data_IF_999890647728
#
_entry.id   IF_999890647728
#
_cell.length_a   1.000
_cell.length_b   1.000
_cell.length_c   1.000
_cell.angle_alpha   90.00
_cell.angle_beta   90.00
_cell.angle_gamma   90.00
#
_symmetry.space_group_name_H-M   'P 1'
#
loop_
_entity.id
_entity.type
_entity.pdbx_description
1 polymer ?
#
# COMPACT_ATOMS: atom_id res chain seq x y z
N UNK A 1 13.33 27.24 12.53
CA UNK A 1 12.15 26.78 13.44
C UNK A 1 12.55 24.94 13.90
N UNK A 2 12.94 24.34 15.06
CA UNK A 2 13.26 23.32 15.28
C UNK A 2 11.56 22.63 15.22
N UNK A 3 12.18 21.99 13.85
CA UNK A 3 10.91 21.10 13.33
C UNK A 3 10.60 19.72 14.62
N UNK A 4 9.73 19.59 15.18
CA UNK A 4 9.48 18.91 16.31
C UNK A 4 8.94 17.45 15.77
N UNK A 5 9.52 16.45 16.26
CA UNK A 5 8.87 14.90 15.33
C UNK A 5 7.46 15.13 15.64
N UNK A 6 6.73 15.43 16.63
CA UNK A 6 5.40 15.48 16.84
C UNK A 6 4.83 15.55 15.34
N UNK A 7 5.03 17.39 15.23
CA UNK A 7 4.65 18.18 13.94
C UNK A 7 4.76 17.19 12.65
N UNK A 8 5.71 16.74 12.21
CA UNK A 8 5.70 15.50 11.34
C UNK A 8 4.61 14.09 11.44
N UNK A 9 4.96 14.38 12.52
CA UNK A 9 3.61 12.74 12.83
C UNK A 9 2.22 13.25 11.81
N UNK A 10 1.89 14.30 12.78
CA UNK A 10 0.64 15.24 12.15
C UNK A 10 0.42 15.54 10.72
N UNK A 11 1.72 16.25 10.46
CA UNK A 11 1.68 16.17 8.63
C UNK A 11 1.43 15.22 8.38
N UNK A 12 2.40 14.21 8.44
CA UNK A 12 2.15 12.64 7.83
C UNK A 12 0.25 11.96 7.47
N UNK A 13 -0.18 12.09 9.31
CA UNK A 13 -1.62 11.71 9.20
C UNK A 13 -2.49 12.85 8.40
N UNK A 14 -2.24 13.80 8.45
CA UNK A 14 -2.90 15.32 7.12
C UNK A 14 -2.51 14.51 6.13
N UNK A 15 -1.93 14.28 5.17
CA UNK A 15 -1.01 13.41 3.97
C UNK A 15 -2.01 12.25 3.47
N UNK A 16 -2.03 11.43 4.86
CA UNK A 16 -2.74 10.17 4.83
C UNK A 16 -4.13 10.48 4.96
N UNK A 17 -5.01 11.63 5.31
CA UNK A 17 -6.21 10.96 5.47
C UNK A 17 -6.81 12.30 4.31
N UNK A 18 -6.00 13.42 3.39
CA UNK A 18 -6.03 14.02 1.97
C UNK A 18 -6.63 13.07 0.92
N UNK A 19 -5.33 11.57 0.99
CA UNK A 19 -5.21 11.04 0.12
C UNK A 19 -6.55 9.97 0.11
N UNK A 20 -6.75 9.10 1.38
CA UNK A 20 -8.02 8.98 1.00
C UNK A 20 -9.69 9.47 1.24
N UNK A 21 -9.45 10.66 1.93
CA UNK A 21 -10.54 11.72 1.43
C UNK A 21 -10.64 11.54 -0.62
N UNK A 22 -9.67 12.02 -1.38
CA UNK A 22 -9.83 12.58 -2.83
C UNK A 22 -9.71 10.97 -3.43
N UNK A 23 -9.44 9.56 -2.65
CA UNK A 23 -9.33 8.27 -3.43
C UNK A 23 -11.29 8.36 -3.00
N UNK A 24 -11.54 8.15 -1.80
CA UNK A 24 -13.14 8.11 -1.81
C UNK A 24 -13.87 9.31 -2.44
N UNK A 25 -13.83 10.08 -3.12
CA UNK A 25 -14.84 11.33 -3.47
C UNK A 25 -14.78 10.63 -4.94
N UNK A 26 -13.24 10.27 -5.42
CA UNK A 26 -12.94 9.88 -6.82
C UNK A 26 -13.35 8.34 -7.08
N UNK A 27 -13.86 7.48 -6.03
CA UNK A 27 -14.53 6.29 -6.32
C UNK A 27 -15.93 6.77 -6.27
N UNK A 28 -16.63 7.19 -5.38
CA UNK A 28 -17.75 7.48 -5.41
C UNK A 28 -18.24 8.60 -6.76
N UNK A 29 -17.59 9.56 -7.51
CA UNK A 29 -17.96 9.54 -8.46
C UNK A 29 -18.11 8.59 -9.64
N UNK A 30 -17.19 7.58 -9.64
CA UNK A 30 -16.40 6.73 -11.25
C UNK A 30 -17.91 5.93 -10.90
N UNK A 31 -18.47 5.33 -9.15
CA UNK A 31 -19.36 4.18 -9.27
C UNK A 31 -20.94 4.94 -9.46
N UNK A 32 -21.04 6.36 -9.52
CA UNK A 32 -22.16 6.83 -10.33
C UNK A 32 -22.41 6.67 -11.10
N UNK A 33 -21.51 6.01 -12.51
CA UNK A 33 -21.48 5.86 -13.82
C UNK A 33 -21.72 4.82 -14.24
N UNK A 34 -21.66 3.80 -12.99
CA UNK A 34 -21.86 2.44 -13.37
C UNK A 34 -23.20 1.50 -12.51
N UNK A 35 -23.08 0.82 -13.00
CA UNK A 35 -24.33 -0.53 -11.80
C UNK A 35 -23.61 -1.03 -11.19
N UNK A 36 -24.26 -0.67 -10.06
CA UNK A 36 -23.44 -1.09 -8.63
C UNK A 36 -23.72 -2.86 -8.28
N UNK A 37 -22.26 -3.58 -8.90
CA UNK A 37 -22.25 -5.31 -9.30
C UNK A 37 -20.73 -5.12 -8.65
N UNK A 38 -20.04 -6.05 -8.22
CA UNK A 38 -18.88 -6.33 -7.51
C UNK A 38 -17.83 -6.24 -8.60
N UNK A 39 -17.96 -6.77 -9.58
CA UNK A 39 -16.91 -6.38 -11.30
C UNK A 39 -16.47 -5.02 -11.46
N UNK A 40 -18.17 -4.42 -11.55
CA UNK A 40 -17.64 -2.53 -11.99
C UNK A 40 -17.14 -2.06 -10.46
N UNK A 41 -17.19 -2.39 -9.15
CA UNK A 41 -16.56 -2.21 -7.93
C UNK A 41 -15.58 -2.01 -7.91
N UNK A 42 -14.96 -3.30 -8.76
CA UNK A 42 -13.33 -3.66 -8.54
C UNK A 42 -12.85 -3.28 -9.33
N UNK A 43 -13.19 -2.59 -11.01
CA UNK A 43 -12.62 -1.76 -12.03
C UNK A 43 -12.77 -0.37 -11.39
N UNK A 44 -13.78 0.17 -10.95
CA UNK A 44 -13.61 1.69 -10.08
C UNK A 44 -12.48 1.89 -9.28
N UNK A 45 -12.54 0.27 -8.47
CA UNK A 45 -11.33 0.69 -7.03
C UNK A 45 -9.95 0.90 -8.01
N UNK A 46 -9.76 -0.29 -9.07
CA UNK A 46 -8.30 0.00 -9.55
C UNK A 46 -8.11 1.22 -9.94
N UNK A 47 -8.95 1.79 -11.09
CA UNK A 47 -8.76 3.10 -11.40
C UNK A 47 -8.32 4.06 -10.73
N UNK A 48 -9.24 3.91 -9.26
CA UNK A 48 -9.21 5.08 -8.16
C UNK A 48 -7.93 4.96 -7.72
N UNK A 49 -7.71 3.95 -7.85
CA UNK A 49 -6.38 3.67 -6.79
C UNK A 49 -5.12 4.20 -7.42
N UNK A 50 -5.08 3.72 -8.70
CA UNK A 50 -4.09 4.10 -9.63
C UNK A 50 -4.22 5.61 -9.79
N UNK A 51 -5.09 6.48 -9.76
CA UNK A 51 -5.14 7.70 -10.50
C UNK A 51 -4.29 8.59 -9.13
N UNK A 52 -5.16 7.84 -7.56
CA UNK A 52 -4.67 8.51 -6.86
C UNK A 52 -2.96 8.11 -6.72
N UNK A 53 -2.94 7.35 -6.65
CA UNK A 53 -1.78 6.60 -6.44
C UNK A 53 -0.47 7.21 -7.53
N UNK A 54 -1.20 7.45 -8.88
CA UNK A 54 0.23 8.29 -9.69
C UNK A 54 0.26 9.73 -9.40
N UNK A 55 -0.54 10.79 -9.07
CA UNK A 55 -1.03 11.94 -8.57
C UNK A 55 -0.34 12.02 -7.50
N UNK A 56 -0.20 10.95 -6.39
CA UNK A 56 0.44 11.55 -5.27
C UNK A 56 1.95 11.21 -5.58
N UNK A 57 2.16 10.41 -6.32
CA UNK A 57 3.81 10.12 -6.48
C UNK A 57 4.06 11.16 -7.37
N UNK A 58 3.68 11.48 -8.04
CA UNK A 58 4.05 12.79 -9.50
C UNK A 58 3.93 14.44 -8.21
N UNK A 59 3.00 14.38 -7.26
CA UNK A 59 3.00 15.27 -6.41
C UNK A 59 4.26 15.19 -5.01
N UNK A 60 4.58 14.36 -4.51
CA UNK A 60 5.55 13.95 -3.90
C UNK A 60 7.30 13.76 -4.04
N UNK A 61 7.23 13.41 -5.57
CA UNK A 61 8.46 13.43 -6.37
C UNK A 61 8.99 14.92 -6.62
N UNK A 62 8.33 15.89 -5.71
CA UNK A 62 9.24 17.06 -6.67
C UNK A 62 9.17 18.04 -5.24
N UNK A 63 8.70 17.61 -4.35
CA UNK A 63 8.89 18.00 -2.35
C UNK A 63 10.62 17.44 -2.57
N UNK A 64 11.15 18.92 -1.85
CA UNK A 64 12.48 18.46 -1.09
C UNK A 64 12.03 17.94 -0.07
N UNK A 65 11.13 18.35 1.24
CA UNK A 65 10.79 17.39 2.17
C UNK A 65 10.64 15.77 2.37
N UNK A 66 9.54 15.68 1.15
CA UNK A 66 9.94 13.98 1.07
C UNK A 66 10.93 13.25 0.15
N UNK A 67 11.33 13.89 -0.58
CA UNK A 67 12.54 13.59 -1.57
C UNK A 67 13.70 14.81 -1.81
N UNK A 68 14.49 14.62 -0.51
CA UNK A 68 15.64 15.18 -0.07
C UNK A 68 16.45 14.88 -1.41
N UNK A 69 16.88 14.21 -1.58
CA UNK A 69 17.88 13.65 -2.90
C UNK A 69 17.18 13.98 -3.81
N UNK A 70 17.16 15.30 -4.11
CA UNK A 70 16.69 16.82 -5.39
C UNK A 70 16.54 15.73 -6.57
N UNK A 71 17.15 14.38 -7.53
CA UNK A 71 17.62 13.79 -8.53
C UNK A 71 17.51 12.89 -8.48
N UNK A 72 16.49 11.77 -7.54
CA UNK A 72 16.22 10.37 -7.24
C UNK A 72 14.94 10.52 -8.48
N UNK A 73 15.31 10.06 -9.65
CA UNK A 73 14.06 9.81 -10.56
C UNK A 73 13.25 8.08 -10.07
N UNK A 74 12.43 8.08 -10.12
CA UNK A 74 11.53 6.85 -9.49
C UNK A 74 12.31 5.68 -10.00
N UNK A 75 12.89 4.99 -10.66
CA UNK A 75 13.98 4.64 -11.24
C UNK A 75 15.12 4.36 -9.80
N UNK A 76 15.43 5.81 -9.39
CA UNK A 76 16.38 5.03 -7.91
C UNK A 76 15.43 4.88 -6.96
N UNK A 77 14.35 5.04 -6.47
CA UNK A 77 13.58 4.48 -5.30
C UNK A 77 13.89 3.09 -6.03
N UNK A 78 14.15 2.53 -7.18
CA UNK A 78 14.52 1.03 -7.64
C UNK A 78 16.06 1.09 -7.53
N UNK A 79 16.65 1.46 -7.29
CA UNK A 79 18.61 1.77 -7.13
C UNK A 79 18.83 0.79 -6.01
N UNK A 80 18.77 -0.32 -6.21
CA UNK A 80 19.50 -1.38 -5.61
C UNK A 80 20.91 -1.17 -4.99
N UNK A 81 21.05 -1.16 -3.85
CA UNK A 81 22.54 -1.60 -2.65
C UNK A 81 23.13 -2.34 -4.00
N UNK A 82 24.28 -1.76 -4.73
CA UNK A 82 25.14 -2.33 -5.96
C UNK A 82 25.58 -3.31 -5.50
N UNK A 83 25.49 -3.45 -3.81
CA UNK A 83 26.64 -3.98 -3.28
C UNK A 83 26.18 -5.70 -2.42
N UNK A 84 24.99 -6.47 -2.96
CA UNK A 84 24.85 -7.50 -2.63
C UNK A 84 23.84 -8.38 -4.18
N UNK A 85 24.83 -9.42 -4.52
CA UNK A 85 24.42 -10.12 -5.19
C UNK A 85 23.02 -11.18 -4.77
N UNK A 86 23.44 -11.17 -3.53
CA UNK A 86 22.33 -12.14 -2.65
C UNK A 86 20.89 -11.65 -2.78
N UNK A 87 20.72 -10.04 -2.30
CA UNK A 87 19.45 -9.42 -2.33
C UNK A 87 18.87 -9.61 -3.84
N UNK A 88 19.63 -9.04 -4.59
CA UNK A 88 19.10 -9.31 -6.30
C UNK A 88 18.44 -10.78 -6.03
N UNK A 89 19.28 -11.73 -6.06
CA UNK A 89 18.80 -13.48 -6.42
C UNK A 89 17.58 -13.31 -5.33
N UNK A 90 17.47 -13.47 -4.18
CA UNK A 90 16.33 -12.92 -3.22
C UNK A 90 15.34 -12.49 -3.81
N UNK A 91 15.49 -11.35 -4.00
CA UNK A 91 14.56 -10.26 -4.86
C UNK A 91 13.31 -10.72 -5.89
N UNK A 92 14.78 -11.50 -6.73
CA UNK A 92 14.10 -12.23 -8.27
C UNK A 92 13.15 -13.55 -8.17
N UNK A 93 13.81 -14.04 -6.74
CA UNK A 93 13.07 -15.71 -6.49
C UNK A 93 11.48 -14.55 -5.56
N UNK A 94 11.98 -14.19 -4.93
CA UNK A 94 10.75 -13.42 -4.10
C UNK A 94 9.31 -13.41 -5.35
N UNK A 95 9.80 -12.79 -6.17
CA UNK A 95 9.19 -11.85 -7.07
C UNK A 95 8.23 -13.05 -8.04
N UNK A 96 9.66 -14.30 -8.81
CA UNK A 96 8.82 -15.70 -9.38
C UNK A 96 7.93 -16.37 -8.51
N UNK A 97 8.16 -15.79 -7.01
CA UNK A 97 7.09 -16.76 -6.41
C UNK A 97 6.23 -16.29 -6.10
N UNK A 98 5.96 -14.72 -5.87
CA UNK A 98 4.72 -13.84 -5.92
C UNK A 98 3.97 -14.34 -7.41
N UNK A 99 4.30 -14.37 -8.75
CA UNK A 99 4.12 -14.36 -9.89
C UNK A 99 3.14 -15.42 -10.32
N UNK A 100 4.05 -16.79 -9.62
CA UNK A 100 3.17 -18.11 -10.00
C UNK A 100 2.48 -18.47 -8.99
N UNK A 101 2.07 -17.69 -7.61
CA UNK A 101 1.08 -17.86 -6.68
C UNK A 101 0.00 -17.24 -7.02
N UNK A 102 0.34 -15.84 -7.73
CA UNK A 102 -0.48 -14.85 -8.27
C UNK A 102 -1.54 -15.51 -9.16
N UNK A 103 -0.29 -16.03 -10.39
CA UNK A 103 -1.15 -17.07 -11.45
C UNK A 103 -2.31 -18.49 -10.89
N UNK A 104 -1.65 -19.19 -9.81
CA UNK A 104 -2.45 -20.32 -9.60
C UNK A 104 -3.49 -19.74 -8.53
N UNK A 105 -3.31 -18.83 -7.84
CA UNK A 105 -4.64 -17.90 -7.33
C UNK A 105 -5.38 -17.79 -8.31
N UNK A 106 -5.27 -17.14 -9.49
CA UNK A 106 -6.31 -16.89 -10.41
C UNK A 106 -7.13 -18.03 -11.02
N UNK A 107 -6.61 -19.11 -11.13
CA UNK A 107 -7.00 -20.12 -11.87
C UNK A 107 -7.71 -21.62 -10.67
N UNK A 108 -7.32 -21.13 -9.31
CA UNK A 108 -8.34 -21.84 -8.54
C UNK A 108 -9.44 -21.06 -7.79
N UNK A 109 -9.96 -20.32 -8.16
CA UNK A 109 -10.92 -19.46 -7.88
C UNK A 109 -12.03 -19.52 -9.10
N UNK A 110 -12.70 -20.39 -8.20
CA UNK A 110 -13.93 -20.98 -9.31
C UNK A 110 -14.83 -19.35 -9.92
N UNK A 111 -14.79 -18.02 -9.41
CA UNK A 111 -15.29 -16.91 -10.20
C UNK A 111 -14.73 -17.15 -11.72
N UNK A 112 -15.78 -16.01 -12.35
CA UNK A 112 -15.22 -15.52 -13.73
C UNK A 112 -13.83 -15.34 -13.58
N UNK A 113 -12.73 -15.85 -14.77
CA UNK A 113 -11.37 -15.19 -14.93
C UNK A 113 -11.21 -13.75 -15.34
N UNK A 114 -12.01 -12.80 -15.77
CA UNK A 114 -12.13 -11.61 -15.70
C UNK A 114 -12.42 -10.66 -14.00
N UNK A 115 -12.99 -11.52 -13.29
CA UNK A 115 -13.14 -10.52 -11.65
C UNK A 115 -11.54 -10.95 -11.18
N UNK A 116 -11.13 -12.39 -11.00
CA UNK A 116 -9.99 -12.73 -10.59
C UNK A 116 -8.80 -12.17 -11.34
N UNK A 117 -8.68 -12.18 -12.28
CA UNK A 117 -7.67 -10.85 -12.60
C UNK A 117 -7.32 -9.47 -12.33
N UNK A 118 -8.71 -9.38 -12.49
CA UNK A 118 -8.67 -7.81 -11.76
C UNK A 118 -8.54 -7.63 -10.18
N UNK A 119 -9.10 -8.55 -9.75
CA UNK A 119 -9.31 -8.71 -8.26
C UNK A 119 -7.57 -8.87 -8.16
N UNK A 120 -6.90 -9.90 -8.41
CA UNK A 120 -5.15 -10.13 -8.45
C UNK A 120 -4.19 -8.81 -8.57
N UNK A 121 -4.72 -8.22 -9.99
CA UNK A 121 -4.43 -6.99 -10.23
C UNK A 121 -4.04 -5.71 -9.34
N UNK A 122 -5.32 -5.76 -8.64
CA UNK A 122 -5.89 -4.80 -7.02
C UNK A 122 -5.04 -4.82 -6.19
N UNK A 123 -5.02 -6.15 -5.40
CA UNK A 123 -4.54 -6.51 -4.47
C UNK A 123 -2.78 -6.95 -4.55
N UNK A 124 -2.60 -7.64 -5.22
CA UNK A 124 -1.23 -7.77 -5.42
C UNK A 124 -0.21 -6.48 -6.42
N UNK A 125 -0.53 -6.02 -7.18
CA UNK A 125 -0.03 -5.01 -7.88
C UNK A 125 -0.27 -3.41 -7.05
N UNK A 126 -1.75 -3.54 -7.65
CA UNK A 126 -1.32 -1.89 -7.29
C UNK A 126 -1.37 -1.19 -5.77
N UNK A 127 -2.28 -1.84 -5.11
CA UNK A 127 -2.25 -1.70 -3.37
C UNK A 127 -1.05 -1.87 -2.97
N UNK A 128 -0.19 -2.76 -2.98
CA UNK A 128 0.82 -2.66 -2.83
C UNK A 128 2.00 -1.63 -3.09
N UNK A 129 2.43 -1.63 -4.56
CA UNK A 129 3.08 -0.72 -4.85
C UNK A 129 2.62 0.67 -4.27
N UNK A 130 1.36 1.64 -4.02
CA UNK A 130 0.62 2.39 -3.65
C UNK A 130 1.15 2.87 -2.54
N UNK A 131 1.01 1.44 -1.55
CA UNK A 131 0.67 1.37 -0.11
C UNK A 131 2.65 1.81 0.37
N UNK A 132 3.50 0.94 -0.38
CA UNK A 132 4.90 0.73 0.30
C UNK A 132 5.44 2.30 -0.69
N UNK A 133 5.72 2.73 -1.34
CA UNK A 133 5.91 3.77 -1.95
C UNK A 133 5.24 5.21 -1.24
N UNK A 134 4.16 5.18 -0.68
CA UNK A 134 3.48 6.02 0.24
C UNK A 134 4.35 6.26 1.80
N UNK A 135 4.36 4.71 2.36
CA UNK A 135 4.71 4.80 3.87
C UNK A 135 6.47 4.40 3.74
N UNK A 136 6.64 3.67 3.02
CA UNK A 136 8.68 3.04 3.16
C UNK A 136 9.33 4.38 2.20
N UNK A 137 8.59 4.91 1.09
CA UNK A 137 9.58 6.02 0.74
C UNK A 137 9.28 7.09 1.28
N UNK A 138 8.31 7.81 0.85
CA UNK A 138 8.05 9.27 1.65
C UNK A 138 7.72 9.39 2.51
N UNK A 139 6.74 8.76 3.53
CA UNK A 139 6.46 8.94 5.02
C UNK A 139 7.77 8.88 5.55
N UNK A 140 8.33 7.53 5.15
CA UNK A 140 9.63 6.68 5.55
C UNK A 140 10.65 8.00 5.29
N UNK A 141 10.73 8.78 4.29
CA UNK A 141 12.61 9.77 4.39
C UNK A 141 11.53 10.62 4.69
N UNK A 142 10.76 11.41 4.47
CA UNK A 142 10.29 12.76 5.87
C UNK A 142 10.55 12.30 7.10
N UNK A 143 9.93 10.99 7.75
CA UNK A 143 9.96 10.89 9.15
C UNK A 143 11.98 11.10 9.60
N UNK A 144 12.32 10.04 8.70
CA UNK A 144 13.57 10.18 8.84
C UNK A 144 14.69 11.29 8.85
N UNK A 145 13.99 12.40 8.44
CA UNK A 145 15.08 14.15 7.94
C UNK A 145 15.04 14.62 10.00
N UNK A 146 13.89 13.90 10.22
CA UNK A 146 13.72 14.60 11.82
C UNK A 146 14.07 14.13 12.82
N UNK A 147 13.72 12.56 13.12
CA UNK A 147 13.82 11.54 13.85
C UNK A 147 14.85 10.97 13.69
N UNK A 148 16.42 10.92 14.35
CA UNK A 148 17.42 10.31 14.48
C UNK A 148 17.23 8.48 14.59
N UNK A 149 16.64 8.20 15.55
CA UNK A 149 16.01 6.87 16.14
C UNK A 149 15.54 5.88 14.92
N UNK A 150 16.41 5.13 13.97
CA UNK A 150 15.50 4.38 12.94
C UNK A 150 14.33 3.55 13.25
N UNK A 151 14.66 2.60 14.60
CA UNK A 151 13.44 2.16 15.28
C UNK A 151 12.42 2.78 15.78
N UNK A 152 12.66 4.10 16.09
CA UNK A 152 11.33 4.91 15.80
C UNK A 152 10.30 5.56 14.60
N UNK A 153 11.32 5.29 13.75
CA UNK A 153 10.85 5.44 12.33
C UNK A 153 10.02 4.43 12.05
N UNK A 154 10.63 3.11 12.05
CA UNK A 154 9.69 1.89 11.84
C UNK A 154 8.32 1.78 12.91
N UNK A 155 8.59 1.90 13.98
CA UNK A 155 7.22 1.74 15.05
C UNK A 155 5.98 2.62 14.19
N UNK A 156 6.66 4.52 14.58
CA UNK A 156 5.57 5.04 13.43
C UNK A 156 5.33 4.72 12.38
N UNK A 157 5.61 4.38 11.33
CA UNK A 157 5.86 4.00 9.91
C UNK A 157 4.58 2.82 10.16
N UNK A 158 5.03 1.86 11.12
CA UNK A 158 3.95 0.78 11.26
C UNK A 158 2.68 1.05 11.58
N UNK A 159 2.57 1.79 12.84
CA UNK A 159 1.54 2.63 13.11
C UNK A 159 0.03 3.06 12.27
N UNK A 160 1.27 4.11 11.36
CA UNK A 160 0.29 5.07 10.17
C UNK A 160 -0.01 3.79 9.37
N UNK A 161 1.05 3.02 8.80
CA UNK A 161 0.31 2.16 8.41
C UNK A 161 -0.82 0.98 8.34
N UNK A 162 -0.79 0.85 9.75
CA UNK A 162 -2.43 -0.05 10.56
C UNK A 162 -3.14 1.16 10.26
N UNK A 163 -3.15 2.13 10.80
CA UNK A 163 -4.19 3.46 10.84
C UNK A 163 -4.33 3.64 9.41
N UNK A 164 -4.31 3.69 8.60
CA UNK A 164 -4.54 3.94 6.94
C UNK A 164 -5.65 2.96 6.36
N UNK A 165 -5.95 2.01 7.20
CA UNK A 165 -7.06 0.57 6.81
C UNK A 165 -7.97 1.12 6.73
N UNK A 166 -8.11 2.14 8.01
CA UNK A 166 -9.13 2.83 8.30
C UNK A 166 -9.75 3.40 7.32
N UNK A 167 -8.88 4.28 6.28
CA UNK A 167 -9.64 5.31 4.98
C UNK A 167 -9.97 4.55 4.10
N UNK A 168 -10.02 3.13 3.98
CA UNK A 168 -10.73 2.03 3.01
C UNK A 168 -11.99 1.71 3.90
N UNK A 169 -12.72 2.23 4.59
CA UNK A 169 -13.85 2.13 5.19
C UNK A 169 -14.74 1.67 4.05
N UNK A 170 -15.41 2.58 2.72
CA UNK A 170 -15.77 2.63 2.04
C UNK A 170 -16.26 1.14 1.04
N UNK A 171 -14.91 1.10 1.05
CA UNK A 171 -14.45 -0.37 0.45
C UNK A 171 -14.96 -1.66 0.97
N UNK A 172 -14.75 -1.58 1.89
CA UNK A 172 -14.99 -2.53 3.46
C UNK A 172 -16.14 -2.45 3.33
N UNK A 173 -17.53 -1.63 3.25
CA UNK A 173 -18.76 -1.35 3.48
C UNK A 173 -19.25 -1.93 2.09
N UNK A 174 -18.51 -1.74 1.04
CA UNK A 174 -19.10 -1.81 -0.26
C UNK A 174 -18.64 -3.59 -0.63
N UNK A 175 -18.39 -4.46 -0.09
CA UNK A 175 -18.22 -5.97 -0.14
C UNK A 175 -18.48 -6.42 0.49
N UNK A 176 -18.35 -5.73 2.01
CA UNK A 176 -20.09 -6.90 3.09
C UNK A 176 -21.00 -6.59 2.42
N UNK A 177 -21.79 -5.59 1.72
CA UNK A 177 -23.01 -5.15 1.26
C UNK A 177 -23.02 -6.04 -0.26
N UNK A 178 -22.14 -6.18 -1.16
CA UNK A 178 -21.73 -6.78 -2.20
C UNK A 178 -22.01 -8.44 -2.08
N UNK A 179 -21.50 -8.80 -1.03
CA UNK A 179 -21.14 -10.09 -0.13
C UNK A 179 -22.03 -11.07 0.43
N UNK A 180 -23.47 -9.69 0.81
CA UNK A 180 -23.91 -10.28 1.79
C UNK A 180 -23.61 -10.90 2.86
N UNK A 181 -22.33 -10.14 3.20
CA UNK A 181 -21.65 -10.91 4.30
C UNK A 181 -22.37 -10.57 6.04
N UNK A 182 -22.45 -11.69 7.12
CA UNK A 182 -23.18 -11.21 8.24
C UNK A 182 -21.68 -10.36 8.96
N UNK A 183 -20.77 -9.88 8.36
CA UNK A 183 -19.83 -9.48 9.00
C UNK A 183 -20.11 -8.20 9.36
N UNK A 184 -19.35 -7.33 10.74
CA UNK A 184 -19.78 -6.30 10.86
C UNK A 184 -18.87 -5.19 10.65
N UNK A 185 -18.58 -4.39 9.77
CA UNK A 185 -17.86 -3.30 9.02
C UNK A 185 -16.72 -3.02 9.66
N UNK A 186 -16.89 -2.86 11.04
CA UNK A 186 -16.00 -2.33 12.42
C UNK A 186 -15.07 -3.77 12.84
N UNK A 187 -15.52 -4.81 13.19
CA UNK A 187 -14.57 -6.09 13.02
C UNK A 187 -13.66 -6.20 11.96
N UNK A 188 -13.91 -5.88 10.40
CA UNK A 188 -13.06 -6.32 9.57
C UNK A 188 -12.33 -4.71 9.28
N UNK A 189 -12.41 -3.89 9.70
CA UNK A 189 -11.98 -2.58 10.14
C UNK A 189 -10.26 -2.51 11.05
N UNK A 190 -10.89 -3.44 12.63
CA UNK A 190 -10.04 -3.73 13.22
C UNK A 190 -8.95 -4.49 13.24
N UNK A 191 -9.11 -5.81 12.40
CA UNK A 191 -8.32 -6.84 12.29
C UNK A 191 -7.29 -6.74 10.92
N UNK A 192 -8.23 -5.46 9.92
CA UNK A 192 -7.05 -5.01 9.12
C UNK A 192 -6.20 -3.92 9.33
N UNK A 193 -6.47 -2.71 10.25
CA UNK A 193 -5.00 -2.21 11.34
C UNK A 193 -4.23 -3.14 12.29
N UNK A 194 -5.51 -4.10 12.56
CA UNK A 194 -3.88 -5.23 13.95
C UNK A 194 -3.26 -5.97 12.40
N UNK A 195 -3.57 -6.44 11.22
CA UNK A 195 -2.87 -6.95 9.94
C UNK A 195 -1.83 -6.25 9.34
N UNK A 196 -2.36 -4.79 9.44
CA UNK A 196 -1.57 -3.71 8.46
C UNK A 196 -0.85 -3.28 9.40
N UNK A 197 -0.65 -3.15 10.55
CA UNK A 197 0.62 -2.87 11.90
C UNK A 197 1.44 -3.92 11.97
N UNK A 198 0.99 -5.16 12.15
CA UNK A 198 1.95 -6.44 11.96
C UNK A 198 3.09 -6.26 10.81
N UNK A 199 2.14 -6.65 9.82
CA UNK A 199 2.82 -5.94 8.35
C UNK A 199 3.69 -4.91 7.63
N UNK A 200 3.15 -4.06 8.54
CA UNK A 200 4.15 -2.63 9.02
C UNK A 200 5.44 -2.43 9.67
N UNK A 201 5.56 -3.36 10.80
CA UNK A 201 6.73 -3.56 11.60
C UNK A 201 7.79 -4.77 10.73
N UNK A 202 7.24 -5.76 9.96
CA UNK A 202 8.34 -6.53 9.15
C UNK A 202 8.72 -5.92 7.94
N UNK A 203 7.99 -5.18 7.37
CA UNK A 203 8.01 -4.08 6.05
C UNK A 203 8.80 -3.17 6.61
N UNK A 204 9.00 -2.69 7.52
CA UNK A 204 9.24 -1.45 8.44
C UNK A 204 11.28 -1.77 8.75
N UNK A 205 11.04 -2.93 9.38
CA UNK A 205 12.59 -3.72 10.01
C UNK A 205 13.37 -3.88 8.48
N UNK A 206 12.76 -4.78 6.98
CA UNK A 206 13.04 -4.85 5.98
C UNK A 206 14.09 -3.74 5.02
N UNK A 207 12.87 -2.23 5.06
CA UNK A 207 12.93 -1.41 4.77
C UNK A 207 14.27 -0.55 5.58
N UNK A 208 14.47 -0.26 6.34
CA UNK A 208 15.31 -0.48 7.86
C UNK A 208 17.16 -1.19 7.18
N UNK A 209 16.80 -2.72 7.43
CA UNK A 209 18.20 -3.17 6.90
C UNK A 209 18.64 -3.52 4.83
N UNK A 210 17.64 -3.45 4.14
CA UNK A 210 17.92 -3.38 3.13
C UNK A 210 18.26 -2.20 1.90
N UNK A 211 17.46 -0.60 2.80
CA UNK A 211 17.13 0.42 2.43
C UNK A 211 16.08 0.53 0.54
N UNK A 212 15.63 -0.64 0.59
CA UNK A 212 14.66 -1.15 -0.86
C UNK A 212 12.87 -1.22 -0.51
N UNK A 213 12.81 -0.71 -1.23
CA UNK A 213 10.86 -0.28 -1.18
C UNK A 213 10.53 -1.51 -2.25
N UNK A 214 11.69 -1.45 -3.34
CA UNK A 214 11.16 -2.96 -4.49
C UNK A 214 10.43 -4.04 -3.69
N UNK A 215 11.76 -3.98 -2.70
CA UNK A 215 11.76 -5.57 -1.87
C UNK A 215 10.61 -5.66 -0.62
N UNK A 216 9.93 -4.39 -0.12
CA UNK A 216 8.86 -4.03 0.60
C UNK A 216 7.72 -4.57 -0.38
N UNK A 217 7.60 -3.98 -1.60
CA UNK A 217 6.28 -3.88 -2.54
C UNK A 217 6.34 -5.54 -2.72
N UNK A 218 6.92 -6.12 -3.08
CA UNK A 218 7.26 -7.90 -3.36
C UNK A 218 6.97 -8.55 -2.35
N UNK A 219 7.25 -8.34 -1.15
CA UNK A 219 7.14 -8.97 -0.03
C UNK A 219 5.44 -8.76 0.81
N UNK A 220 4.98 -7.51 0.07
CA UNK A 220 3.83 -6.91 0.86
C UNK A 220 3.17 -7.58 -0.44
N UNK A 221 2.87 -8.46 -1.48
CA UNK A 221 2.41 -8.93 -2.36
C UNK A 221 1.90 -9.98 -1.83
N UNK A 222 3.29 -10.71 -1.17
CA UNK A 222 3.58 -12.03 -0.95
C UNK A 222 2.39 -12.10 0.27
N UNK A 223 2.56 -10.94 1.27
CA UNK A 223 1.14 -11.58 2.60
C UNK A 223 0.01 -11.07 2.04
N UNK A 224 -0.12 -10.13 1.08
CA UNK A 224 -1.48 -10.10 0.51
C UNK A 224 -2.49 -11.56 -0.60
N UNK A 225 -1.11 -12.08 -0.78
CA UNK A 225 -2.26 -13.44 -1.74
C UNK A 225 -2.38 -14.50 -0.29
N UNK A 226 -1.18 -14.03 0.77
CA UNK A 226 -1.38 -16.08 1.61
C UNK A 226 -2.74 -15.12 2.52
N UNK A 227 -2.60 -13.68 2.80
CA UNK A 227 -3.59 -13.41 3.51
C UNK A 227 -5.78 -13.41 2.79
N UNK A 228 -5.44 -13.12 1.84
CA UNK A 228 -6.65 -13.27 1.25
C UNK A 228 -8.01 -13.90 1.38
N UNK A 229 -7.73 -14.94 2.62
CA UNK A 229 -8.68 -14.96 3.19
C UNK A 229 -9.57 -14.55 4.44
N UNK A 230 -9.13 -12.73 4.29
CA UNK A 230 -9.81 -12.63 5.56
C UNK A 230 -10.48 -11.21 5.10
N UNK A 231 -10.96 -10.94 3.78
CA UNK A 231 -12.33 -10.24 3.63
C UNK A 231 -12.69 -10.93 2.46
#
# INVERSE_FOLDING_TARGET
MKYSYKKCIIDSISLMFIVQIVRMILNYILLSQFEFTLENFNIVNLISFTLVGLSLILFLKNSSLYNKMRNRKITEAFKENKDSVLIKRCKLILFIVVLSLAVISIYYNRSYMFFNVTMMTLSVLIIPVFEELFFREYIWNYLNNFIKSKSKVVCITSILSGIYNIGYIDVIRNYIMLYNNSYYTFEVVISKIIIGTVFGIILGIVKSRFKDVSFCIILRSLFTILTRQII
#
